data_IF_648236833020
#
_entry.id   IF_648236833020
#
_cell.length_a   1.000
_cell.length_b   1.000
_cell.length_c   1.000
_cell.angle_alpha   90.00
_cell.angle_beta   90.00
_cell.angle_gamma   90.00
#
_symmetry.space_group_name_H-M   'P 1'
#
loop_
_entity.id
_entity.type
_entity.pdbx_description
1 polymer ?
#
# COMPACT_ATOMS: atom_id res chain seq x y z
N UNK A 1 -6.22 -25.30 -1.71
CA UNK A 1 -5.22 -24.30 -2.27
C UNK A 1 -5.21 -24.03 -3.46
N UNK A 2 -5.84 -24.53 -4.50
CA UNK A 2 -5.81 -24.48 -6.19
C UNK A 2 -6.82 -22.92 -5.91
N UNK A 3 -8.03 -22.84 -5.44
CA UNK A 3 -8.88 -21.66 -5.68
C UNK A 3 -8.27 -20.91 -5.28
N UNK A 4 -8.38 -20.83 -4.14
CA UNK A 4 -7.19 -19.34 -3.48
C UNK A 4 -5.93 -18.51 -4.81
N UNK A 5 -5.18 -19.51 -5.08
CA UNK A 5 -3.90 -19.62 -5.95
C UNK A 5 -5.18 -18.78 -7.14
N UNK A 6 -6.28 -19.36 -7.77
CA UNK A 6 -7.05 -18.26 -8.58
C UNK A 6 -7.50 -17.10 -8.65
N UNK A 7 -8.43 -17.32 -7.21
CA UNK A 7 -8.77 -16.38 -6.83
C UNK A 7 -7.69 -15.53 -6.30
N UNK A 8 -6.82 -15.43 -5.93
CA UNK A 8 -5.34 -14.14 -6.14
C UNK A 8 -5.58 -14.15 -7.69
N UNK A 9 -5.07 -14.79 -8.27
CA UNK A 9 -4.52 -13.93 -9.98
C UNK A 9 -5.90 -13.13 -10.08
N UNK A 10 -6.90 -14.00 -10.00
CA UNK A 10 -8.03 -13.27 -10.61
C UNK A 10 -7.97 -11.79 -9.95
N UNK A 11 -8.59 -11.57 -8.51
CA UNK A 11 -7.86 -10.14 -7.93
C UNK A 11 -7.09 -9.39 -8.26
N UNK A 12 -5.79 -9.77 -8.60
CA UNK A 12 -4.21 -8.97 -8.78
C UNK A 12 -4.83 -8.58 -10.35
N UNK A 13 -5.00 -9.68 -11.16
CA UNK A 13 -5.86 -9.14 -12.59
C UNK A 13 -6.59 -7.80 -12.63
N UNK A 14 -8.08 -8.03 -11.78
CA UNK A 14 -8.81 -6.62 -11.71
C UNK A 14 -8.56 -5.51 -11.40
N UNK A 15 -7.38 -6.01 -10.38
CA UNK A 15 -6.97 -4.47 -9.51
C UNK A 15 -6.24 -3.55 -10.40
N UNK A 16 -5.26 -4.75 -11.37
CA UNK A 16 -4.85 -3.71 -12.12
C UNK A 16 -5.25 -3.26 -13.57
N UNK A 17 -5.83 -3.84 -13.65
CA UNK A 17 -7.20 -3.21 -14.86
C UNK A 17 -7.79 -1.64 -14.10
N UNK A 18 -8.42 -1.73 -13.26
CA UNK A 18 -8.96 -1.01 -12.20
C UNK A 18 -7.76 0.73 -12.20
N UNK A 19 -6.69 -0.19 -11.76
CA UNK A 19 -5.77 0.88 -11.56
C UNK A 19 -4.90 1.81 -13.27
N UNK A 20 -5.43 0.47 -14.02
CA UNK A 20 -5.07 1.48 -15.25
C UNK A 20 -6.35 1.98 -15.62
N UNK A 21 -7.63 1.65 -15.52
CA UNK A 21 -8.81 3.02 -16.05
C UNK A 21 -8.63 4.08 -15.11
N UNK A 22 -8.28 4.27 -14.12
CA UNK A 22 -8.35 5.35 -13.72
C UNK A 22 -7.44 6.81 -14.17
N UNK A 23 -6.25 6.87 -14.61
CA UNK A 23 -5.93 7.79 -15.54
C UNK A 23 -6.26 7.94 -17.10
N UNK A 24 -6.91 6.72 -17.17
CA UNK A 24 -7.24 6.80 -18.73
C UNK A 24 -8.98 7.46 -18.64
N UNK A 25 -9.30 7.52 -17.42
CA UNK A 25 -10.66 8.30 -17.17
C UNK A 25 -10.76 10.02 -16.58
N UNK A 26 -9.65 10.03 -16.30
CA UNK A 26 -9.02 11.18 -16.12
C UNK A 26 -8.12 11.98 -16.46
N UNK A 27 -7.89 11.78 -18.15
CA UNK A 27 -6.79 11.77 -18.71
C UNK A 27 -7.07 13.87 -19.40
N UNK A 28 -8.07 14.34 -19.11
CA UNK A 28 -8.34 15.66 -19.25
C UNK A 28 -7.74 16.35 -18.51
N UNK A 29 -7.55 15.83 -17.11
CA UNK A 29 -7.14 16.77 -15.90
C UNK A 29 -5.61 16.77 -15.53
N UNK A 30 -5.11 15.78 -15.89
CA UNK A 30 -3.23 15.34 -15.40
C UNK A 30 -2.25 16.02 -16.20
N UNK A 31 -2.76 16.85 -17.50
CA UNK A 31 -1.63 17.65 -18.29
C UNK A 31 -1.60 18.95 -17.74
N UNK A 32 -3.00 19.44 -17.45
CA UNK A 32 -2.95 20.68 -16.96
C UNK A 32 -2.80 20.72 -15.81
N UNK A 33 -2.99 19.89 -14.94
CA UNK A 33 -2.32 19.50 -13.26
C UNK A 33 -0.41 19.57 -12.39
N UNK A 34 -0.36 19.17 -13.72
CA UNK A 34 0.85 19.04 -13.57
C UNK A 34 2.02 20.15 -14.66
N UNK A 35 1.72 20.79 -15.34
CA UNK A 35 1.99 22.02 -16.34
C UNK A 35 1.66 22.91 -15.12
N UNK A 36 0.78 23.16 -14.47
CA UNK A 36 0.83 24.21 -13.38
C UNK A 36 1.55 24.19 -11.85
N UNK A 37 1.67 22.52 -11.82
CA UNK A 37 3.16 22.35 -10.82
C UNK A 37 4.60 22.78 -11.09
N UNK A 38 4.83 22.78 -12.32
CA UNK A 38 6.39 22.44 -12.89
C UNK A 38 6.45 24.35 -13.22
N UNK A 39 4.88 24.88 -12.97
CA UNK A 39 5.30 26.84 -13.35
C UNK A 39 5.88 26.78 -15.08
N UNK A 40 5.53 25.66 -15.76
CA UNK A 40 5.66 25.56 -17.02
C UNK A 40 4.46 26.83 -17.88
N UNK A 41 5.06 28.27 -18.44
CA UNK A 41 4.45 29.22 -18.27
C UNK A 41 4.38 29.55 -20.42
N UNK A 42 5.27 29.44 -20.97
CA UNK A 42 5.49 29.17 -22.44
C UNK A 42 4.90 27.82 -22.85
N UNK A 43 4.12 27.91 -24.00
CA UNK A 43 3.34 26.98 -25.06
C UNK A 43 4.24 25.85 -25.22
N UNK A 44 5.63 26.37 -25.34
CA UNK A 44 6.65 25.57 -26.37
C UNK A 44 7.10 24.31 -25.12
N UNK A 45 7.26 25.00 -23.52
CA UNK A 45 7.31 23.72 -22.36
C UNK A 45 6.46 23.00 -22.13
N UNK A 46 5.39 23.29 -22.59
CA UNK A 46 4.01 22.24 -22.65
C UNK A 46 4.02 21.65 -23.56
N UNK A 47 4.43 21.73 -24.88
CA UNK A 47 4.23 21.33 -26.19
C UNK A 47 5.71 19.50 -26.10
N UNK A 48 6.47 20.22 -25.16
CA UNK A 48 7.40 19.47 -24.94
C UNK A 48 7.11 18.52 -24.21
N UNK A 49 6.81 19.03 -22.78
CA UNK A 49 6.31 18.08 -21.84
C UNK A 49 5.36 17.18 -22.19
N UNK A 50 4.74 17.88 -22.73
CA UNK A 50 3.74 16.61 -23.49
C UNK A 50 4.12 15.91 -24.47
N UNK A 51 4.80 15.93 -25.42
CA UNK A 51 5.70 14.89 -26.24
C UNK A 51 6.75 14.03 -25.25
N UNK A 52 7.28 14.23 -24.22
CA UNK A 52 7.57 13.15 -23.15
C UNK A 52 6.82 12.47 -22.15
N UNK A 53 5.67 13.20 -21.94
CA UNK A 53 4.93 11.96 -21.09
C UNK A 53 4.18 11.05 -22.26
N UNK A 54 4.13 11.51 -23.29
CA UNK A 54 3.66 10.84 -25.06
C UNK A 54 4.58 9.59 -24.91
N UNK A 55 5.86 9.87 -24.96
CA UNK A 55 6.92 8.93 -25.16
C UNK A 55 7.09 8.26 -23.61
N UNK A 56 6.99 8.70 -22.28
CA UNK A 56 7.23 7.69 -21.51
C UNK A 56 5.84 6.87 -20.82
N UNK A 57 4.52 7.38 -21.14
CA UNK A 57 3.79 6.58 -20.94
C UNK A 57 3.18 5.32 -22.79
N UNK A 58 4.12 5.59 -23.09
CA UNK A 58 3.69 4.96 -24.32
C UNK A 58 2.05 4.96 -24.98
N UNK A 59 1.65 6.08 -24.98
CA UNK A 59 0.05 6.74 -25.61
C UNK A 59 -0.05 6.63 -26.68
N UNK A 60 1.10 6.16 -28.03
CA UNK A 60 1.00 5.75 -29.00
C UNK A 60 0.29 4.39 -29.73
N UNK A 61 0.47 3.38 -28.47
CA UNK A 61 0.22 2.15 -28.60
C UNK A 61 -0.95 1.52 -27.85
N UNK A 62 -1.73 0.50 -29.36
CA UNK A 62 -3.38 -0.29 -28.91
C UNK A 62 -3.29 -0.32 -26.67
N UNK A 63 -4.50 -0.01 -26.49
CA UNK A 63 -4.59 -0.03 -25.24
C UNK A 63 -4.33 -1.77 -24.56
N UNK A 64 -4.60 -2.49 -25.43
CA UNK A 64 -4.34 -3.91 -25.00
C UNK A 64 -2.89 -4.34 -24.36
N UNK A 65 -1.85 -3.21 -25.27
CA UNK A 65 -0.37 -3.52 -25.02
C UNK A 65 0.51 -2.88 -23.89
N UNK A 66 -0.48 -1.62 -23.81
CA UNK A 66 -0.25 -0.60 -22.63
C UNK A 66 -0.59 -1.04 -21.29
N UNK A 67 -1.84 -1.72 -21.30
CA UNK A 67 -1.82 -2.71 -20.38
C UNK A 67 -0.85 -3.85 -20.03
N UNK A 68 -0.37 -4.56 -20.88
CA UNK A 68 0.80 -6.12 -21.02
C UNK A 68 1.41 -5.30 -20.61
N UNK A 69 2.44 -4.36 -21.19
CA UNK A 69 3.56 -3.40 -20.48
C UNK A 69 3.07 -3.07 -19.28
N UNK A 70 2.47 -3.05 -18.82
CA UNK A 70 2.42 -2.17 -17.46
C UNK A 70 2.00 -2.86 -16.29
N UNK A 71 1.67 -4.70 -16.84
CA UNK A 71 2.16 -5.55 -16.31
C UNK A 71 3.24 -6.09 -15.69
N UNK A 72 3.94 -5.88 -17.21
CA UNK A 72 5.42 -6.66 -17.10
C UNK A 72 6.13 -5.31 -16.14
N UNK A 73 6.46 -4.25 -16.06
CA UNK A 73 6.53 -3.15 -15.23
C UNK A 73 6.42 -3.49 -13.55
N UNK A 74 4.91 -3.64 -13.47
CA UNK A 74 4.49 -4.39 -11.93
C UNK A 74 5.50 -5.55 -11.73
N UNK A 75 5.60 -6.52 -12.67
CA UNK A 75 6.41 -8.25 -12.18
C UNK A 75 8.06 -7.71 -12.11
N UNK A 76 8.59 -6.42 -12.54
CA UNK A 76 9.94 -6.28 -12.73
C UNK A 76 9.66 -5.28 -11.53
N UNK A 77 9.26 -5.09 -10.74
CA UNK A 77 9.32 -4.13 -9.37
C UNK A 77 9.24 -2.33 -10.02
N UNK A 78 9.41 -2.45 -11.13
CA UNK A 78 8.98 -0.93 -11.74
C UNK A 78 7.55 -0.18 -11.86
N UNK A 79 7.28 0.09 -10.38
CA UNK A 79 6.26 0.93 -10.15
C UNK A 79 5.94 2.44 -11.17
N UNK A 80 6.88 2.68 -12.02
CA UNK A 80 6.60 3.81 -12.97
C UNK A 80 7.04 4.58 -12.09
N UNK A 81 7.00 6.09 -12.81
CA UNK A 81 6.93 7.76 -12.68
C UNK A 81 6.29 8.32 -11.27
N UNK A 82 6.20 8.79 -10.24
CA UNK A 82 5.62 9.46 -9.22
C UNK A 82 4.30 10.11 -10.53
N UNK A 83 3.10 10.13 -10.33
CA UNK A 83 2.04 11.13 -10.70
C UNK A 83 1.95 12.55 -9.76
N UNK A 84 2.85 12.57 -8.84
CA UNK A 84 3.08 13.74 -7.75
C UNK A 84 4.12 14.09 -8.11
N UNK A 85 5.21 13.44 -8.24
CA UNK A 85 7.00 13.93 -8.10
C UNK A 85 7.17 13.58 -9.52
N UNK A 86 6.87 14.08 -10.26
CA UNK A 86 7.37 13.73 -11.61
C UNK A 86 9.15 14.70 -11.73
N UNK A 87 9.83 14.21 -12.37
CA UNK A 87 9.87 13.11 -12.65
C UNK A 87 10.95 11.92 -12.16
N UNK A 88 10.50 11.59 -10.65
CA UNK A 88 10.85 10.61 -9.63
C UNK A 88 10.73 9.68 -10.09
N UNK A 89 11.28 8.06 -10.04
CA UNK A 89 10.54 7.05 -10.04
C UNK A 89 10.11 6.89 -8.73
N UNK A 90 8.41 6.31 -8.44
CA UNK A 90 8.15 5.80 -7.42
C UNK A 90 8.66 5.09 -6.37
N UNK A 91 9.63 4.00 -7.21
CA UNK A 91 10.65 3.01 -6.40
C UNK A 91 11.15 3.67 -5.17
N UNK A 92 11.37 4.99 -5.60
CA UNK A 92 12.94 5.13 -5.10
C UNK A 92 11.88 6.64 -3.63
N UNK A 93 11.24 7.08 -3.87
CA UNK A 93 9.73 7.82 -2.62
C UNK A 93 9.33 6.29 -2.02
N UNK A 94 9.08 5.26 -2.51
CA UNK A 94 8.21 4.34 -1.96
C UNK A 94 9.04 3.17 -1.09
N UNK A 95 10.47 3.18 -1.58
CA UNK A 95 11.53 2.13 -0.84
C UNK A 95 11.41 2.07 0.44
N UNK A 96 11.56 3.71 0.89
CA UNK A 96 11.94 4.20 2.74
C UNK A 96 10.60 3.72 3.26
N UNK A 97 9.69 3.97 2.96
CA UNK A 97 8.20 3.54 4.01
C UNK A 97 8.17 2.21 3.82
N UNK A 98 8.19 1.94 2.25
CA UNK A 98 8.00 -0.10 2.54
C UNK A 98 8.89 -0.42 3.19
N UNK A 99 10.09 -0.46 3.20
CA UNK A 99 11.60 -0.90 4.48
C UNK A 99 11.01 -1.17 5.87
N UNK A 100 10.79 0.29 6.05
CA UNK A 100 9.76 0.51 7.73
C UNK A 100 8.90 -0.01 7.96
N UNK A 101 7.21 -0.23 7.06
CA UNK A 101 6.65 -0.65 7.46
C UNK A 101 6.51 -2.29 7.57
N UNK A 102 8.11 -2.94 6.55
CA UNK A 102 8.35 -4.11 6.70
C UNK A 102 9.08 -4.33 8.28
N UNK A 103 10.36 -3.92 8.33
CA UNK A 103 10.35 -3.62 10.09
C UNK A 103 9.40 -3.61 10.95
N UNK A 104 8.49 -2.70 11.10
CA UNK A 104 7.51 -2.62 12.08
C UNK A 104 6.70 -4.42 12.09
N UNK A 105 6.28 -4.50 10.82
CA UNK A 105 5.37 -5.41 10.63
C UNK A 105 6.01 -6.85 11.22
N UNK A 106 7.60 -7.17 10.91
CA UNK A 106 8.62 -8.21 11.10
C UNK A 106 8.55 -8.07 13.10
N UNK A 107 8.95 -7.20 13.40
CA UNK A 107 8.90 -6.66 14.94
C UNK A 107 7.52 -7.07 16.01
N UNK A 108 6.49 -6.85 15.04
CA UNK A 108 5.00 -7.18 15.42
C UNK A 108 4.82 -8.21 15.10
N UNK A 109 5.28 -8.86 14.51
CA UNK A 109 5.19 -10.79 14.44
C UNK A 109 5.94 -11.49 15.57
N UNK A 110 7.68 -11.18 15.57
CA UNK A 110 8.01 -11.63 16.66
C UNK A 110 7.77 -11.18 18.17
N UNK A 111 6.86 -10.15 18.72
CA UNK A 111 6.82 -10.06 19.67
C UNK A 111 4.71 -10.49 19.86
N UNK A 112 3.86 -10.76 18.68
CA UNK A 112 3.13 -11.63 18.96
C UNK A 112 2.91 -12.71 18.96
N UNK A 113 3.87 -13.71 18.36
CA UNK A 113 4.56 -14.84 18.76
C UNK A 113 4.94 -15.60 19.75
N UNK A 114 5.87 -14.54 20.12
CA UNK A 114 6.45 -14.78 21.68
C UNK A 114 5.86 -14.79 22.78
N UNK A 115 4.71 -13.41 22.60
CA UNK A 115 3.28 -13.10 23.87
C UNK A 115 2.75 -14.28 23.55
N UNK A 116 2.28 -15.30 22.23
CA UNK A 116 1.39 -15.55 22.34
C UNK A 116 1.74 -17.01 22.53
N UNK A 117 3.04 -17.72 22.08
CA UNK A 117 3.61 -19.06 22.75
C UNK A 117 3.84 -19.00 24.15
N UNK A 118 3.68 -17.64 25.36
CA UNK A 118 4.27 -17.79 26.54
C UNK A 118 2.60 -17.71 27.21
N UNK A 119 1.78 -17.41 26.58
CA UNK A 119 0.11 -17.14 27.14
C UNK A 119 0.14 -18.82 26.93
N UNK A 120 0.22 -19.03 25.49
CA UNK A 120 -0.21 -20.75 25.17
C UNK A 120 0.31 -21.67 26.78
N UNK A 121 1.78 -21.65 26.62
CA UNK A 121 2.51 -22.04 27.62
C UNK A 121 2.09 -22.13 28.84
N UNK A 122 1.45 -20.95 29.69
CA UNK A 122 0.89 -20.75 30.80
C UNK A 122 -0.33 -21.34 31.14
N UNK A 123 -1.02 -21.85 30.04
CA UNK A 123 -2.62 -22.50 29.87
C UNK A 123 -2.61 -23.87 30.74
N UNK A 124 -1.25 -24.19 30.76
CA UNK A 124 -0.98 -25.75 31.28
C UNK A 124 -1.08 -25.76 32.71
N UNK A 125 -0.35 -24.54 33.13
CA UNK A 125 -0.08 -24.25 34.83
C UNK A 125 -1.11 -23.46 35.68
N UNK A 126 -1.71 -22.90 34.80
CA UNK A 126 -3.25 -21.49 35.49
C UNK A 126 -4.30 -22.56 35.78
N UNK A 127 -5.26 -21.91 36.86
CA UNK A 127 -5.96 -22.51 36.84
C UNK A 127 -7.64 -22.51 35.74
N UNK A 128 -7.89 -23.10 35.22
CA UNK A 128 -9.49 -22.73 34.18
C UNK A 128 -10.03 -21.44 34.47
N UNK A 129 -10.32 -21.22 36.12
CA UNK A 129 -11.34 -20.12 35.90
C UNK A 129 -10.32 -18.85 35.00
N UNK A 130 -9.24 -18.69 35.65
CA UNK A 130 -8.38 -17.61 35.07
C UNK A 130 -8.36 -17.77 33.51
N UNK A 131 -8.25 -18.46 33.36
CA UNK A 131 -7.74 -19.11 31.57
C UNK A 131 -9.31 -18.64 30.87
N UNK A 132 -10.60 -19.28 31.54
CA UNK A 132 -11.25 -18.71 30.77
C UNK A 132 -11.85 -16.76 30.93
N UNK A 133 -11.69 -16.48 32.08
CA UNK A 133 -11.48 -14.51 32.10
C UNK A 133 -10.61 -14.04 31.05
N UNK A 134 -9.56 -14.79 31.03
CA UNK A 134 -8.32 -14.40 30.22
C UNK A 134 -8.83 -14.40 28.66
N UNK A 135 -9.76 -15.37 28.16
CA UNK A 135 -10.31 -15.38 26.62
C UNK A 135 -11.85 -14.95 26.43
N UNK A 136 -12.52 -14.31 27.91
CA UNK A 136 -13.52 -13.88 27.91
C UNK A 136 -13.23 -11.95 27.48
N UNK A 137 -12.00 -11.77 28.31
CA UNK A 137 -11.67 -10.31 28.34
C UNK A 137 -10.91 -10.20 26.64
N UNK A 138 -10.13 -11.10 25.87
CA UNK A 138 -8.93 -11.27 24.79
C UNK A 138 -10.23 -11.34 23.87
N UNK A 139 -11.32 -11.83 23.67
CA UNK A 139 -12.44 -11.98 22.54
C UNK A 139 -13.70 -10.58 22.39
N UNK A 140 -13.56 -9.82 23.82
CA UNK A 140 -14.40 -8.68 24.00
C UNK A 140 -12.99 -7.72 23.85
N UNK A 141 -12.20 -7.98 23.55
CA UNK A 141 -11.13 -6.74 22.93
C UNK A 141 -11.34 -7.01 21.57
N UNK A 142 -11.03 -8.44 20.78
CA UNK A 142 -11.29 -8.58 19.77
C UNK A 142 -12.45 -7.70 18.56
N UNK A 143 -13.53 -7.59 19.21
CA UNK A 143 -14.47 -6.85 18.65
C UNK A 143 -14.62 -5.22 18.38
N UNK A 144 -13.58 -4.90 19.51
CA UNK A 144 -13.69 -3.38 19.32
C UNK A 144 -12.44 -3.03 18.43
N UNK A 145 -13.57 -1.85 17.45
CA UNK A 145 -12.21 -1.39 16.18
C UNK A 145 -10.79 -0.61 16.90
N UNK A 146 -10.14 -0.83 15.89
CA UNK A 146 -8.82 -0.58 16.40
C UNK A 146 -8.56 0.86 16.70
N UNK A 147 -9.19 2.12 16.23
CA UNK A 147 -9.20 3.61 16.59
C UNK A 147 -9.52 3.71 18.30
N UNK A 148 -10.13 2.60 18.96
CA UNK A 148 -10.29 2.68 20.41
C UNK A 148 -9.27 2.88 21.32
N UNK A 149 -8.61 1.52 20.53
CA UNK A 149 -6.93 1.20 20.86
C UNK A 149 -5.70 2.48 21.04
N UNK A 150 -6.30 3.28 19.96
CA UNK A 150 -5.11 4.47 19.68
C UNK A 150 -4.87 5.74 20.63
N UNK A 151 -6.33 5.72 21.43
CA UNK A 151 -6.36 6.47 22.01
C UNK A 151 -5.51 7.00 23.62
N UNK A 152 -5.89 5.61 23.95
CA UNK A 152 -4.94 5.42 25.14
C UNK A 152 -4.05 5.16 25.29
N UNK A 153 -3.05 4.69 24.12
CA UNK A 153 -1.67 4.43 24.06
C UNK A 153 -0.99 5.77 23.56
N UNK A 154 -1.67 6.59 22.69
CA UNK A 154 -1.24 7.68 22.41
C UNK A 154 -0.96 8.51 23.79
N UNK A 155 -1.72 8.54 24.41
CA UNK A 155 -1.83 9.12 25.71
C UNK A 155 -0.89 8.66 27.20
N UNK A 156 -0.71 7.51 27.01
CA UNK A 156 0.50 6.19 27.77
C UNK A 156 1.80 7.26 27.11
N UNK A 157 2.13 7.27 25.85
CA UNK A 157 3.26 7.25 25.29
C UNK A 157 3.51 8.82 25.21
N UNK A 158 2.13 9.93 25.11
CA UNK A 158 2.75 11.00 25.04
C UNK A 158 2.99 11.58 25.89
N UNK A 159 2.86 11.43 27.75
CA UNK A 159 3.04 11.40 28.78
C UNK A 159 4.48 11.23 29.44
N UNK A 160 5.18 10.73 28.43
CA UNK A 160 6.43 10.05 28.56
C UNK A 160 7.35 10.85 27.79
N UNK A 161 7.38 11.62 27.41
CA UNK A 161 8.17 12.96 26.56
C UNK A 161 8.16 14.30 26.66
#
# INVERSE_FOLDING_TARGET
>A
MLKQLVNFIAFGLILTTILFLIPHITKNDFIEKTTKRIELNTNEQIASFSQELDSAFNLHRPLVTQWALQLKKIFTLDLGYSLYNYPTRNWHILKKPFLQTLNLFLISILCSWSCGTLLGALIFRVNRIFINRLFVITRFLSFLPGFIYAIPFILLFKLNS
#
